data_IF_583206478069
#
_entry.id   IF_583206478069
#
_cell.length_a   1.000
_cell.length_b   1.000
_cell.length_c   1.000
_cell.angle_alpha   90.00
_cell.angle_beta   90.00
_cell.angle_gamma   90.00
#
_symmetry.space_group_name_H-M   'P 1'
#
loop_
_entity.id
_entity.type
_entity.pdbx_description
1 polymer ?
#
# COMPACT_ATOMS: atom_id res chain seq x y z
N UNK A 1 37.27 28.40 -10.64
CA UNK A 1 37.45 27.14 -11.34
C UNK A 1 37.67 26.29 -10.28
N UNK A 2 37.23 24.89 -9.52
CA UNK A 2 37.54 24.14 -8.87
C UNK A 2 37.25 23.17 -9.36
N UNK A 3 38.01 22.33 -9.95
CA UNK A 3 37.70 20.93 -10.04
C UNK A 3 37.41 20.00 -8.99
N UNK A 4 36.04 19.26 -9.57
CA UNK A 4 35.35 18.39 -8.89
C UNK A 4 36.11 17.14 -8.72
N UNK A 5 36.52 16.42 -8.01
CA UNK A 5 37.19 14.79 -8.10
C UNK A 5 36.17 13.93 -8.64
N UNK A 6 36.58 13.11 -9.44
CA UNK A 6 35.96 12.82 -10.44
C UNK A 6 35.10 11.20 -9.84
N UNK A 7 34.21 10.80 -9.89
CA UNK A 7 32.58 9.90 -9.47
C UNK A 7 33.52 8.84 -10.19
N UNK A 8 33.88 7.71 -9.69
CA UNK A 8 34.13 6.19 -9.96
C UNK A 8 32.76 5.94 -10.28
N UNK A 9 32.57 5.41 -11.38
CA UNK A 9 31.28 4.86 -12.16
C UNK A 9 31.58 3.06 -11.24
N UNK A 10 31.24 3.07 -9.82
CA UNK A 10 31.57 1.95 -8.86
C UNK A 10 30.34 1.58 -8.02
N UNK A 11 29.03 2.07 -8.16
CA UNK A 11 28.09 1.98 -7.45
C UNK A 11 27.47 0.57 -7.14
N UNK A 12 27.92 -0.06 -6.99
CA UNK A 12 27.81 -1.74 -6.83
C UNK A 12 25.89 -1.62 -6.39
N UNK A 13 25.16 -2.28 -7.96
CA UNK A 13 23.73 -1.62 -7.73
C UNK A 13 23.50 -2.90 -7.19
N UNK A 14 22.38 -2.82 -5.72
CA UNK A 14 22.15 -3.60 -4.65
C UNK A 14 21.55 -4.93 -5.81
N UNK A 15 21.76 -5.71 -5.61
CA UNK A 15 21.15 -6.63 -6.29
C UNK A 15 19.94 -7.14 -6.07
N UNK A 16 18.79 -7.08 -6.50
CA UNK A 16 17.00 -7.13 -6.29
C UNK A 16 16.98 -8.40 -6.09
N UNK A 17 17.02 -8.99 -4.65
CA UNK A 17 16.87 -10.78 -4.60
C UNK A 17 15.37 -10.82 -4.55
N UNK A 18 14.26 -11.71 -5.21
CA UNK A 18 12.66 -12.32 -4.81
C UNK A 18 12.97 -12.11 -3.33
N UNK A 19 14.25 -12.87 -2.44
CA UNK A 19 13.83 -13.35 -1.22
C UNK A 19 13.71 -12.15 -0.54
N UNK A 20 14.73 -11.34 -0.65
CA UNK A 20 14.38 -9.93 0.01
C UNK A 20 13.20 -9.17 0.24
N UNK A 21 12.63 -9.35 -0.95
CA UNK A 21 11.10 -8.43 -1.64
C UNK A 21 10.09 -9.55 -1.05
N UNK A 22 9.78 -10.78 -0.60
CA UNK A 22 9.31 -11.19 -0.28
C UNK A 22 9.53 -11.08 1.17
N UNK A 23 10.76 -10.96 2.08
CA UNK A 23 10.91 -10.94 3.51
C UNK A 23 10.05 -9.63 3.58
N UNK A 24 10.33 -8.48 2.80
CA UNK A 24 9.70 -7.18 3.21
C UNK A 24 8.31 -7.02 3.13
N UNK A 25 8.00 -7.72 1.96
CA UNK A 25 6.28 -8.00 1.96
C UNK A 25 5.73 -8.90 3.26
N UNK A 26 6.35 -9.71 3.98
CA UNK A 26 5.99 -10.56 4.70
C UNK A 26 5.98 -9.69 5.77
N UNK A 27 7.14 -8.57 6.14
CA UNK A 27 6.58 -7.79 7.11
C UNK A 27 5.41 -6.84 7.28
N UNK A 28 5.03 -6.46 5.84
CA UNK A 28 4.39 -5.74 6.01
C UNK A 28 2.64 -5.96 5.96
N UNK A 29 3.00 -7.66 5.32
CA UNK A 29 1.53 -8.31 6.09
C UNK A 29 1.69 -8.03 7.12
N UNK A 30 2.43 -8.04 8.54
CA UNK A 30 2.28 -8.20 9.52
C UNK A 30 1.44 -6.82 10.29
N UNK A 31 2.26 -5.76 9.94
CA UNK A 31 2.07 -4.27 9.87
C UNK A 31 0.14 -3.71 9.58
N UNK A 32 -0.23 -5.06 8.27
CA UNK A 32 -1.72 -4.79 8.16
C UNK A 32 -2.31 -5.53 9.16
N UNK A 33 -2.07 -6.24 9.46
CA UNK A 33 -2.68 -7.09 10.32
C UNK A 33 -3.35 -6.62 11.79
N UNK A 34 -2.17 -5.54 12.41
CA UNK A 34 -1.68 -4.55 13.51
C UNK A 34 -2.49 -3.68 13.07
N UNK A 35 -2.65 -3.04 12.17
CA UNK A 35 -3.17 -1.56 12.11
C UNK A 35 -5.10 -1.87 11.84
N UNK A 36 -5.17 -3.00 11.73
CA UNK A 36 -6.60 -3.69 11.03
C UNK A 36 -6.88 -3.84 12.56
N UNK A 37 -6.15 -4.29 13.33
CA UNK A 37 -6.53 -4.75 14.84
C UNK A 37 -6.73 -3.53 15.60
N UNK A 38 -5.75 -2.70 15.77
CA UNK A 38 -6.00 -1.25 16.21
C UNK A 38 -7.58 -0.92 16.00
N UNK A 39 -7.46 -0.91 14.63
CA UNK A 39 -8.99 0.15 14.02
C UNK A 39 -10.49 -0.77 14.71
N UNK A 40 -10.27 -1.53 14.41
CA UNK A 40 -11.59 -2.75 15.15
C UNK A 40 -11.85 -2.51 16.67
N UNK A 41 -10.80 -2.19 17.27
CA UNK A 41 -11.23 -2.34 18.73
C UNK A 41 -12.06 -0.96 19.02
N UNK A 42 -12.84 0.25 17.88
CA UNK A 42 -13.52 1.34 17.97
C UNK A 42 -14.88 0.35 17.25
N UNK A 43 -15.79 0.93 17.17
CA UNK A 43 -17.23 0.40 16.46
C UNK A 43 -16.94 1.57 14.91
N UNK A 44 -18.26 0.99 14.52
CA UNK A 44 -18.01 1.58 12.70
C UNK A 44 -17.81 3.36 12.79
N UNK A 45 -18.45 3.78 13.79
CA UNK A 45 -18.39 5.23 13.57
C UNK A 45 -18.82 6.05 12.75
N UNK A 46 -20.14 5.83 11.77
CA UNK A 46 -20.68 6.38 10.45
C UNK A 46 -20.52 7.34 10.30
N UNK A 47 -20.92 8.31 11.22
CA UNK A 47 -20.59 10.11 10.98
C UNK A 47 -19.04 10.13 10.98
N UNK A 48 -18.16 9.60 11.45
CA UNK A 48 -16.86 9.79 10.62
C UNK A 48 -16.41 10.04 9.28
N UNK A 49 -17.39 9.39 8.36
CA UNK A 49 -17.34 9.38 6.55
C UNK A 49 -18.41 9.94 5.95
N UNK A 50 -19.36 10.67 6.96
CA UNK A 50 -20.44 11.47 6.60
C UNK A 50 -20.36 12.55 5.99
N UNK A 51 -19.76 13.22 4.71
CA UNK A 51 -19.86 15.02 4.72
C UNK A 51 -20.59 15.75 5.45
N UNK A 52 -20.08 16.58 5.87
CA UNK A 52 -20.51 17.41 6.87
C UNK A 52 -20.75 17.29 8.29
N UNK A 53 -20.26 16.25 8.78
CA UNK A 53 -20.57 15.82 9.66
C UNK A 53 -18.98 15.65 10.59
N UNK A 54 -17.84 15.92 9.79
CA UNK A 54 -16.94 16.57 10.74
C UNK A 54 -16.73 17.03 11.77
N UNK A 55 -17.80 17.96 12.56
CA UNK A 55 -17.72 18.81 13.68
C UNK A 55 -16.93 19.59 13.61
N UNK A 56 -16.21 20.05 12.61
CA UNK A 56 -15.36 21.09 12.06
C UNK A 56 -16.06 22.68 11.68
N UNK A 57 -16.31 23.90 12.37
CA UNK A 57 -16.63 24.84 11.78
C UNK A 57 -16.68 25.38 10.42
N UNK A 58 -17.74 25.57 9.84
CA UNK A 58 -17.67 26.05 8.39
C UNK A 58 -17.36 24.43 7.14
N UNK A 59 -16.54 23.51 7.64
CA UNK A 59 -16.23 22.31 6.62
C UNK A 59 -17.34 21.82 6.46
N UNK A 60 -17.30 21.27 4.98
CA UNK A 60 -17.82 20.33 4.57
C UNK A 60 -17.88 18.98 3.91
N UNK A 61 -16.55 18.76 4.46
CA UNK A 61 -15.82 17.45 4.02
C UNK A 61 -16.71 16.81 5.33
N UNK A 62 -15.97 15.22 5.16
CA UNK A 62 -16.13 14.28 6.47
C UNK A 62 -15.20 14.18 7.39
N UNK A 63 -14.98 13.94 8.78
CA UNK A 63 -14.10 13.84 9.25
C UNK A 63 -12.59 12.89 8.77
N UNK A 64 -13.27 12.14 8.37
CA UNK A 64 -11.82 11.39 7.81
C UNK A 64 -11.23 11.96 6.45
N UNK A 65 -12.05 12.53 5.52
CA UNK A 65 -11.37 13.56 4.63
C UNK A 65 -10.74 14.73 5.25
N UNK A 66 -11.31 15.13 6.15
CA UNK A 66 -10.09 16.16 6.79
C UNK A 66 -9.01 15.49 7.35
N UNK A 67 -9.02 14.13 8.27
CA UNK A 67 -7.84 13.80 9.10
C UNK A 67 -6.78 13.21 7.92
N UNK A 68 -7.25 13.05 6.69
CA UNK A 68 -6.66 12.09 5.91
C UNK A 68 -5.78 13.03 4.96
N UNK A 69 -6.44 14.09 4.66
CA UNK A 69 -6.03 15.34 3.98
C UNK A 69 -4.72 15.78 4.59
N UNK A 70 -5.24 16.37 5.92
CA UNK A 70 -4.09 16.87 7.27
C UNK A 70 -3.09 15.46 7.30
N UNK A 71 -2.99 14.94 7.12
CA UNK A 71 -1.79 14.09 7.64
C UNK A 71 -0.89 14.40 6.56
N UNK A 72 -1.39 13.69 5.17
CA UNK A 72 -0.69 13.77 4.09
C UNK A 72 -0.17 15.21 3.59
N UNK A 73 -0.67 16.73 3.99
CA UNK A 73 -0.50 17.50 3.85
C UNK A 73 1.09 17.61 4.74
N UNK A 74 1.16 16.91 6.08
CA UNK A 74 2.19 16.56 6.91
C UNK A 74 3.38 15.62 6.25
N UNK A 75 2.81 14.82 5.92
CA UNK A 75 3.79 13.78 5.18
C UNK A 75 4.27 14.27 4.49
N UNK A 76 3.92 14.96 3.42
CA UNK A 76 4.43 15.55 1.91
C UNK A 76 5.41 16.28 2.17
N UNK A 77 5.52 17.19 3.17
CA UNK A 77 6.39 18.37 3.56
C UNK A 77 7.96 17.30 4.16
N UNK A 78 7.80 15.93 4.83
CA UNK A 78 8.76 15.46 5.20
C UNK A 78 9.38 14.40 3.72
N UNK A 79 8.71 14.80 2.64
CA UNK A 79 9.26 13.58 1.90
C UNK A 79 8.99 12.41 1.30
N UNK A 80 7.54 12.24 2.14
CA UNK A 80 6.89 10.98 2.35
C UNK A 80 6.85 10.47 1.12
N UNK A 81 6.39 11.02 -0.03
CA UNK A 81 5.95 10.40 -1.24
C UNK A 81 6.74 10.79 -2.29
N UNK A 82 8.33 11.40 -2.10
CA UNK A 82 9.47 10.72 -2.82
C UNK A 82 9.79 8.89 -2.83
N UNK A 83 9.44 8.81 -1.68
CA UNK A 83 9.48 7.29 -1.74
C UNK A 83 8.47 6.52 -2.74
N UNK A 84 9.35 5.31 -3.46
CA UNK A 84 8.17 4.92 -4.25
C UNK A 84 7.00 3.83 -4.13
N UNK A 85 6.64 3.38 -3.13
CA UNK A 85 5.84 2.79 -2.17
C UNK A 85 4.80 3.43 -1.40
N UNK A 86 5.32 4.75 -1.41
CA UNK A 86 4.65 5.85 -0.31
C UNK A 86 3.91 6.59 -1.06
N UNK A 87 2.55 6.58 -1.66
CA UNK A 87 1.43 7.10 -2.60
C UNK A 87 0.34 8.31 -1.76
N UNK A 88 0.22 9.03 -2.18
CA UNK A 88 -0.90 10.13 -1.40
C UNK A 88 -2.10 9.40 -2.21
N UNK A 89 -3.26 9.43 -1.19
CA UNK A 89 -4.66 9.54 -1.16
C UNK A 89 -5.25 10.87 -1.88
N UNK A 90 -4.68 12.12 -1.35
CA UNK A 90 -5.26 13.19 -1.94
C UNK A 90 -4.71 14.38 -2.74
N UNK A 91 -5.34 14.95 -3.27
CA UNK A 91 -4.83 15.59 -4.47
C UNK A 91 -3.99 17.40 -3.91
N UNK A 92 -3.10 18.02 -4.37
CA UNK A 92 -2.22 19.03 -4.32
C UNK A 92 -2.06 19.53 -3.14
N UNK A 93 -1.15 18.46 -2.63
CA UNK A 93 0.27 18.31 -1.63
C UNK A 93 0.80 19.50 -1.69
N UNK A 94 1.43 19.78 -0.35
CA UNK A 94 2.44 20.77 -0.47
C UNK A 94 4.08 20.45 -1.16
N UNK A 95 4.49 20.94 -1.84
CA UNK A 95 6.18 20.54 -2.41
C UNK A 95 7.12 20.00 -1.08
N UNK A 96 7.71 18.78 -1.02
CA UNK A 96 8.71 18.50 0.19
C UNK A 96 9.37 19.50 0.24
N UNK A 97 9.41 19.67 1.51
CA UNK A 97 10.92 20.62 2.25
C UNK A 97 11.67 19.90 2.47
N UNK A 98 11.90 18.43 2.09
CA UNK A 98 13.11 17.68 2.99
C UNK A 98 12.80 16.88 1.77
N UNK A 99 14.29 16.21 0.92
CA UNK A 99 14.29 15.68 -0.24
C UNK A 99 14.94 14.30 0.34
N UNK A 100 14.45 13.51 -0.45
CA UNK A 100 15.05 12.24 -0.56
C UNK A 100 15.94 12.16 -1.65
N UNK A 101 16.75 11.42 -1.60
CA UNK A 101 17.99 11.02 -3.01
C UNK A 101 17.76 9.25 -2.84
N UNK A 102 17.40 8.76 -3.66
CA UNK A 102 17.31 7.43 -3.75
C UNK A 102 18.41 7.10 -5.16
N UNK A 103 19.84 7.50 -5.24
CA UNK A 103 20.48 7.31 -7.04
C UNK A 103 20.76 6.01 -6.96
N UNK A 104 20.84 4.50 -6.09
CA UNK A 104 20.82 3.46 -6.05
C UNK A 104 19.47 2.76 -6.40
N UNK A 105 18.30 3.60 -6.49
CA UNK A 105 16.86 2.97 -6.45
C UNK A 105 17.33 1.95 -8.08
N UNK A 106 16.95 0.70 -8.10
CA UNK A 106 16.59 -0.38 -9.16
C UNK A 106 15.26 -0.14 -10.22
N UNK A 107 14.82 0.73 -9.80
CA UNK A 107 13.18 1.01 -10.37
C UNK A 107 13.75 2.16 -11.02
N UNK A 108 13.42 1.72 -12.83
CA UNK A 108 13.19 2.91 -13.86
C UNK A 108 12.40 3.09 -14.06
N UNK A 109 11.45 4.14 -13.94
CA UNK A 109 10.12 4.70 -14.05
C UNK A 109 10.29 6.30 -13.92
N UNK A 110 9.71 6.87 -15.04
CA UNK A 110 10.07 8.54 -14.78
C UNK A 110 9.18 9.23 -13.81
N UNK A 111 8.39 8.60 -13.37
CA UNK A 111 7.78 9.29 -12.20
C UNK A 111 6.62 7.94 -11.63
N UNK A 112 6.92 8.21 -10.42
CA UNK A 112 6.49 7.26 -9.54
C UNK A 112 4.64 7.18 -9.28
N UNK A 113 3.94 7.85 -9.76
CA UNK A 113 2.72 8.78 -10.00
C UNK A 113 2.05 7.43 -11.10
N UNK A 114 2.96 7.52 -11.68
CA UNK A 114 2.52 6.73 -12.94
C UNK A 114 1.48 5.01 -12.32
N UNK A 115 2.23 4.47 -10.94
CA UNK A 115 1.42 3.66 -10.20
C UNK A 115 1.37 4.07 -8.79
N UNK A 116 -0.50 4.49 -9.07
CA UNK A 116 -1.19 5.31 -8.17
C UNK A 116 -2.53 4.39 -7.89
N UNK A 117 -2.71 3.59 -6.96
CA UNK A 117 -3.69 3.05 -6.42
C UNK A 117 -4.69 3.37 -5.75
N UNK A 118 -4.30 4.01 -5.33
CA UNK A 118 -4.41 4.79 -3.64
C UNK A 118 -6.18 5.02 -3.61
N UNK A 119 -7.15 5.57 -4.92
CA UNK A 119 -8.45 5.48 -5.46
C UNK A 119 -9.18 4.40 -4.85
N UNK A 120 -8.45 3.26 -5.44
CA UNK A 120 -9.00 2.29 -5.39
C UNK A 120 -8.63 1.38 -4.77
N UNK A 121 -7.51 1.75 -3.59
CA UNK A 121 -7.48 1.17 -2.26
C UNK A 121 -8.04 1.41 -1.28
N UNK A 122 -8.66 2.70 -1.19
CA UNK A 122 -9.65 3.54 -0.30
C UNK A 122 -10.90 2.81 -0.70
N UNK A 123 -11.13 2.89 -1.99
CA UNK A 123 -12.61 2.28 -2.23
C UNK A 123 -13.00 1.11 -1.16
N UNK A 124 -12.00 -0.01 -1.52
CA UNK A 124 -11.84 -1.84 -1.03
C UNK A 124 -11.57 -1.31 0.51
N UNK A 125 -11.16 -0.59 1.37
CA UNK A 125 -11.31 -0.79 2.51
C UNK A 125 -11.94 -0.24 3.22
N UNK A 126 -12.60 1.23 2.46
CA UNK A 126 -14.38 1.71 3.55
C UNK A 126 -15.28 0.15 3.31
N UNK A 127 -14.91 -0.40 1.93
CA UNK A 127 -15.93 -1.43 1.82
C UNK A 127 -16.17 -2.75 2.79
N UNK A 128 -14.68 -2.58 3.32
CA UNK A 128 -13.85 -3.93 4.50
C UNK A 128 -14.76 -3.28 5.88
N UNK A 129 -14.94 -2.09 6.08
CA UNK A 129 -14.91 -1.43 7.37
C UNK A 129 -16.24 -2.31 8.22
N UNK A 130 -17.63 -2.14 7.19
CA UNK A 130 -18.62 -2.73 7.86
C UNK A 130 -18.28 -4.57 8.17
N UNK A 131 -17.47 -5.11 7.59
CA UNK A 131 -16.96 -6.38 7.67
C UNK A 131 -16.31 -6.80 9.10
N UNK A 132 -15.34 -5.66 9.46
CA UNK A 132 -14.26 -5.55 10.21
C UNK A 132 -14.65 -5.29 11.64
N UNK A 133 -15.41 -4.01 11.71
CA UNK A 133 -15.80 -3.22 12.95
C UNK A 133 -17.01 -3.44 13.03
N UNK A 134 -17.42 -3.54 14.55
CA UNK A 134 -18.75 -3.87 15.47
C UNK A 134 -19.74 -2.41 14.92
N UNK A 135 -20.97 -2.65 14.53
CA UNK A 135 -21.89 -1.79 14.22
C UNK A 135 -22.47 -0.79 15.12
N UNK A 136 -22.73 0.65 14.61
CA UNK A 136 -22.77 1.59 15.33
C UNK A 136 -21.79 2.52 16.44
N UNK A 137 -22.05 3.37 17.00
CA UNK A 137 -21.55 4.68 17.66
C UNK A 137 -20.53 4.48 18.93
N UNK A 138 -19.79 5.00 19.10
CA UNK A 138 -18.92 4.79 20.56
C UNK A 138 -18.43 6.19 20.67
N UNK A 139 -18.78 7.02 20.31
CA UNK A 139 -17.80 8.39 19.99
C UNK A 139 -16.45 9.05 19.95
N UNK A 140 -15.92 7.54 19.88
CA UNK A 140 -14.65 7.49 19.44
C UNK A 140 -14.16 7.98 18.31
N UNK A 141 -14.53 8.89 17.47
CA UNK A 141 -14.52 9.65 16.04
C UNK A 141 -12.70 9.82 16.03
N UNK A 142 -12.43 10.94 16.27
CA UNK A 142 -10.79 10.93 16.58
C UNK A 142 -9.75 9.87 16.30
N UNK A 143 -9.64 8.86 17.35
CA UNK A 143 -9.44 7.50 17.27
C UNK A 143 -9.83 6.40 16.12
N UNK A 144 -11.25 6.95 15.81
CA UNK A 144 -11.38 5.61 13.99
C UNK A 144 -10.81 6.43 13.02
N UNK A 145 -11.05 7.80 13.10
CA UNK A 145 -9.91 8.08 11.66
C UNK A 145 -8.67 7.83 11.67
N UNK A 146 -8.02 8.17 12.68
CA UNK A 146 -6.58 8.01 12.63
C UNK A 146 -6.27 6.41 12.73
N UNK A 147 -7.03 5.76 13.12
CA UNK A 147 -6.32 3.88 12.83
C UNK A 147 -7.37 3.90 11.31
N UNK A 148 -7.99 4.37 10.80
CA UNK A 148 -8.35 4.43 9.20
C UNK A 148 -7.01 4.79 8.57
N UNK A 149 -6.63 5.92 8.93
CA UNK A 149 -5.63 6.14 7.77
C UNK A 149 -4.23 5.21 8.44
N UNK A 150 -4.20 4.89 9.75
CA UNK A 150 -2.67 3.86 9.43
C UNK A 150 -2.97 2.73 8.58
N UNK A 151 -4.39 2.29 8.81
CA UNK A 151 -4.34 1.08 7.53
C UNK A 151 -4.03 1.65 6.12
N UNK A 152 -5.22 2.81 5.84
CA UNK A 152 -4.63 3.26 4.65
C UNK A 152 -3.50 3.02 4.50
N UNK A 153 -2.20 3.42 4.42
CA UNK A 153 -0.98 4.11 4.44
C UNK A 153 -0.38 2.64 4.71
N UNK A 154 -0.67 1.68 5.44
CA UNK A 154 -0.12 0.10 5.69
C UNK A 154 -0.34 -0.65 3.99
N UNK A 155 -1.61 -0.31 3.88
CA UNK A 155 -2.04 -1.31 2.37
C UNK A 155 -1.30 -0.56 1.62
N UNK A 156 -1.66 0.36 1.57
CA UNK A 156 -1.11 1.60 -0.09
C UNK A 156 0.41 1.13 0.02
N UNK A 157 0.66 0.96 1.01
CA UNK A 157 2.41 0.49 0.82
C UNK A 157 2.75 -0.97 0.58
N UNK A 158 1.97 -1.82 0.92
CA UNK A 158 1.96 -3.08 0.75
C UNK A 158 1.65 -3.19 -0.77
N UNK A 159 0.65 -2.69 -1.48
CA UNK A 159 0.42 -2.85 -2.56
C UNK A 159 1.60 -2.32 -3.45
N UNK A 160 1.53 -1.01 -3.06
CA UNK A 160 2.71 -0.24 -4.09
C UNK A 160 4.18 -0.98 -4.10
N UNK A 161 4.58 -1.79 -3.11
CA UNK A 161 5.82 -2.10 -2.32
C UNK A 161 5.86 -3.33 -3.75
N UNK A 162 5.04 -4.25 -3.65
CA UNK A 162 5.05 -5.12 -4.40
C UNK A 162 4.68 -4.90 -6.26
N UNK A 163 4.08 -4.06 -6.36
CA UNK A 163 3.62 -3.31 -7.89
C UNK A 163 5.26 -3.01 -8.23
N UNK A 164 5.74 -1.97 -7.72
CA UNK A 164 7.15 -1.54 -8.19
C UNK A 164 8.50 -2.59 -8.31
N UNK A 165 8.75 -3.01 -7.26
CA UNK A 165 10.00 -3.97 -6.71
C UNK A 165 9.21 -5.78 -7.36
N UNK A 166 8.11 -6.24 -6.90
CA UNK A 166 8.21 -7.36 -7.98
C UNK A 166 8.33 -6.87 -9.62
N UNK A 167 7.71 -6.41 -9.54
CA UNK A 167 7.22 -5.94 -11.25
C UNK A 167 9.31 -5.91 -12.26
N UNK A 168 9.94 -4.98 -10.80
CA UNK A 168 11.16 -4.76 -11.13
C UNK A 168 11.70 -6.25 -11.84
N UNK A 169 11.67 -7.13 -10.89
CA UNK A 169 12.60 -8.38 -10.61
C UNK A 169 12.69 -9.15 -11.91
N UNK A 170 10.89 -9.28 -11.98
CA UNK A 170 9.98 -9.90 -12.96
C UNK A 170 10.98 -9.78 -14.20
N UNK A 171 10.53 -8.25 -14.32
CA UNK A 171 11.38 -7.85 -15.86
C UNK A 171 12.28 -8.07 -16.27
N UNK A 172 13.40 -7.80 -15.20
CA UNK A 172 14.62 -7.99 -15.19
C UNK A 172 15.29 -9.60 -15.38
N UNK A 173 14.19 -10.67 -14.62
CA UNK A 173 14.58 -12.20 -15.04
C UNK A 173 14.05 -12.75 -16.48
N UNK A 174 13.61 -11.93 -17.17
CA UNK A 174 12.83 -12.19 -18.68
C UNK A 174 12.65 -10.65 -19.38
N UNK A 175 13.50 -10.08 -19.72
CA UNK A 175 13.26 -8.66 -20.59
C UNK A 175 12.13 -9.24 -21.49
N UNK A 176 13.18 -10.03 -22.51
CA UNK A 176 12.52 -10.14 -23.59
C UNK A 176 10.65 -10.70 -23.83
N UNK A 177 10.83 -11.41 -22.57
CA UNK A 177 8.85 -12.03 -22.39
C UNK A 177 7.99 -10.51 -22.36
N UNK A 178 8.48 -9.75 -20.94
CA UNK A 178 8.08 -8.72 -20.94
C UNK A 178 7.43 -8.02 -22.09
N UNK A 179 8.97 -7.45 -22.98
CA UNK A 179 9.11 -6.16 -24.35
C UNK A 179 7.96 -7.24 -25.03
N UNK A 180 8.08 -8.42 -25.05
CA UNK A 180 7.00 -8.93 -26.23
C UNK A 180 5.70 -8.69 -25.82
N UNK A 181 5.05 -9.31 -24.90
CA UNK A 181 4.24 -9.45 -23.92
C UNK A 181 3.31 -7.28 -24.01
N UNK A 182 4.63 -6.68 -23.62
CA UNK A 182 3.89 -5.12 -23.62
C UNK A 182 3.55 -4.56 -25.04
N UNK A 183 4.12 -5.40 -26.17
CA UNK A 183 4.29 -4.88 -27.69
C UNK A 183 2.96 -5.52 -28.09
N UNK A 184 2.86 -6.42 -27.75
CA UNK A 184 1.17 -7.16 -28.15
C UNK A 184 0.01 -6.42 -27.48
N UNK A 185 0.09 -5.60 -26.66
CA UNK A 185 -0.85 -5.26 -25.90
C UNK A 185 -1.77 -6.14 -25.28
N UNK A 186 -2.13 -7.27 -25.30
CA UNK A 186 -2.18 -8.34 -24.41
C UNK A 186 -2.09 -8.03 -23.34
N UNK A 187 -3.56 -7.71 -22.56
CA UNK A 187 -3.38 -7.62 -21.00
C UNK A 187 -4.09 -8.61 -20.18
N UNK A 188 -4.45 -9.45 -21.03
CA UNK A 188 -5.12 -10.61 -20.22
C UNK A 188 -3.90 -11.63 -20.26
N UNK A 189 -2.96 -11.62 -21.25
CA UNK A 189 -1.56 -12.37 -21.35
C UNK A 189 -0.51 -11.81 -20.12
N UNK A 190 -0.39 -10.61 -20.16
CA UNK A 190 0.44 -9.82 -19.11
C UNK A 190 -0.10 -10.59 -18.02
N UNK A 191 -1.13 -10.10 -17.18
CA UNK A 191 -1.53 -10.81 -16.39
C UNK A 191 -1.64 -11.77 -15.59
N UNK A 192 -1.66 -13.16 -16.71
CA UNK A 192 -1.72 -14.48 -16.77
C UNK A 192 -0.05 -14.88 -16.47
N UNK A 193 0.83 -14.08 -17.11
CA UNK A 193 2.48 -13.86 -17.01
C UNK A 193 2.99 -13.64 -15.42
N UNK A 194 2.14 -12.63 -14.63
CA UNK A 194 2.44 -12.41 -13.92
C UNK A 194 2.13 -12.81 -12.59
N UNK A 195 0.91 -13.71 -12.68
CA UNK A 195 0.29 -14.72 -11.83
C UNK A 195 1.34 -15.99 -11.40
N UNK A 196 1.06 -16.53 -10.14
CA UNK A 196 1.65 -17.69 -9.68
C UNK A 196 0.46 -17.94 -8.90
N UNK A 197 -0.04 -19.21 -9.11
CA UNK A 197 -1.17 -19.22 -8.05
C UNK A 197 -0.98 -19.35 -6.65
N UNK A 198 -0.05 -20.95 -6.72
CA UNK A 198 0.81 -21.44 -5.74
C UNK A 198 0.74 -20.42 -4.57
N UNK A 199 1.93 -19.53 -5.19
CA UNK A 199 2.55 -18.33 -4.50
C UNK A 199 1.07 -17.62 -3.51
N UNK A 200 0.15 -16.98 -4.21
CA UNK A 200 -0.95 -16.13 -3.74
C UNK A 200 -1.96 -16.91 -2.91
N UNK A 201 -1.79 -18.61 -3.08
CA UNK A 201 -2.54 -19.28 -1.97
C UNK A 201 -1.63 -19.26 -0.70
N UNK A 202 -0.68 -19.20 -0.89
CA UNK A 202 0.37 -19.65 -0.31
C UNK A 202 0.50 -18.37 0.88
N UNK A 203 0.59 -16.92 0.62
CA UNK A 203 -0.13 -15.80 0.82
C UNK A 203 -1.33 -15.43 1.52
N UNK A 204 -1.73 -15.86 1.26
CA UNK A 204 -3.23 -15.76 1.72
C UNK A 204 -3.34 -17.12 3.34
N UNK A 205 -2.73 -18.22 2.97
CA UNK A 205 -3.19 -19.11 3.99
C UNK A 205 -2.07 -18.26 5.45
N UNK A 206 -0.79 -17.72 5.00
CA UNK A 206 0.08 -17.20 5.94
C UNK A 206 -0.59 -16.21 6.90
N UNK A 207 -1.15 -15.42 6.06
CA UNK A 207 -2.05 -14.15 6.49
C UNK A 207 -3.52 -14.96 7.86
N UNK A 208 -3.80 -15.66 6.86
CA UNK A 208 -4.85 -16.46 7.78
C UNK A 208 -3.76 -16.50 9.21
N UNK A 209 -2.96 -17.14 9.15
CA UNK A 209 -2.23 -18.26 10.62
C UNK A 209 -1.91 -16.69 11.63
N UNK A 210 -1.18 -15.87 10.81
CA UNK A 210 -0.33 -14.92 11.26
C UNK A 210 -1.29 -14.20 12.23
N UNK A 211 -2.50 -13.68 11.53
CA UNK A 211 -3.97 -13.15 12.21
C UNK A 211 -4.62 -13.99 13.59
N UNK A 212 -4.41 -15.13 13.18
CA UNK A 212 -5.34 -15.70 14.28
C UNK A 212 -4.05 -15.89 15.63
N UNK A 213 -2.91 -16.20 14.84
CA UNK A 213 -1.55 -16.67 16.13
C UNK A 213 -1.55 -15.46 17.07
N UNK A 214 -1.23 -14.03 16.28
CA UNK A 214 -1.24 -12.42 17.05
C UNK A 214 -2.11 -12.70 18.01
N UNK A 215 -3.39 -13.49 17.87
CA UNK A 215 -4.81 -13.04 18.21
C UNK A 215 -4.56 -14.41 19.30
N UNK A 216 -4.22 -15.00 19.21
CA UNK A 216 -4.14 -16.32 20.29
C UNK A 216 -4.67 -16.55 21.78
N UNK A 217 -3.69 -15.48 22.21
CA UNK A 217 -3.84 -15.49 24.02
C UNK A 217 -4.69 -14.12 24.35
N UNK A 218 -5.57 -13.51 23.45
CA UNK A 218 -6.56 -12.19 23.73
C UNK A 218 -7.44 -12.37 24.79
N UNK A 219 -7.78 -11.72 25.40
CA UNK A 219 -8.92 -11.94 26.47
C UNK A 219 -10.10 -11.15 26.25
N UNK A 220 -10.98 -12.33 25.32
CA UNK A 220 -12.62 -11.40 25.18
C UNK A 220 -13.16 -11.53 27.04
N UNK A 221 -14.30 -10.37 27.41
CA UNK A 221 -14.64 -9.35 25.95
C UNK A 221 -13.78 -8.28 25.92
N UNK A 222 -12.82 -7.74 26.65
CA UNK A 222 -12.08 -6.74 26.78
C UNK A 222 -11.98 -5.95 25.12
N UNK A 223 -11.31 -7.14 24.51
CA UNK A 223 -11.07 -6.69 23.17
C UNK A 223 -11.78 -7.53 22.21
N UNK A 224 -11.79 -6.82 20.84
CA UNK A 224 -12.61 -7.39 19.61
C UNK A 224 -11.63 -7.89 18.89
N UNK A 225 -11.98 -9.37 18.60
CA UNK A 225 -10.82 -10.17 17.99
C UNK A 225 -11.33 -9.45 16.21
N UNK A 226 -10.39 -9.82 15.52
CA UNK A 226 -9.92 -9.72 14.08
C UNK A 226 -10.30 -10.65 13.50
N UNK A 227 -11.37 -11.79 12.69
CA UNK A 227 -11.74 -12.10 11.75
C UNK A 227 -10.37 -12.62 11.12
N UNK A 228 -9.74 -13.51 10.99
CA UNK A 228 -8.74 -13.90 9.89
C UNK A 228 -9.16 -14.14 8.71
N UNK A 229 -10.39 -14.70 8.58
CA UNK A 229 -10.85 -15.31 7.57
C UNK A 229 -11.22 -13.64 6.44
N UNK A 230 -11.98 -13.01 7.29
CA UNK A 230 -11.88 -11.73 6.55
C UNK A 230 -10.92 -10.95 5.60
N UNK A 231 -9.19 -10.94 6.57
CA UNK A 231 -8.70 -10.70 6.28
C UNK A 231 -7.75 -11.17 5.20
N UNK A 232 -7.93 -12.77 5.38
CA UNK A 232 -7.34 -13.84 3.91
C UNK A 232 -8.37 -13.21 3.03
N UNK A 233 -9.01 -12.98 2.83
CA UNK A 233 -10.30 -13.14 1.48
C UNK A 233 -9.97 -11.21 1.36
N UNK A 234 -9.86 -10.21 2.19
CA UNK A 234 -9.34 -8.93 1.64
C UNK A 234 -8.26 -9.03 1.36
N UNK A 235 -7.41 -10.21 1.38
CA UNK A 235 -5.76 -10.55 0.75
C UNK A 235 -6.22 -10.99 -0.14
N UNK A 236 -6.71 -11.87 -0.88
CA UNK A 236 -7.13 -12.71 -1.85
C UNK A 236 -7.52 -12.18 -2.92
N UNK A 237 -9.03 -11.44 -2.83
CA UNK A 237 -9.80 -10.23 -3.35
C UNK A 237 -9.18 -9.10 -3.74
N UNK A 238 -8.22 -8.01 -2.76
CA UNK A 238 -7.83 -6.81 -3.09
C UNK A 238 -7.17 -7.10 -3.24
N UNK A 239 -5.51 -6.92 -2.19
CA UNK A 239 -4.58 -6.84 -1.67
C UNK A 239 -3.64 -7.43 -3.17
N UNK A 240 -3.58 -8.56 -3.33
CA UNK A 240 -2.94 -9.29 -4.77
C UNK A 240 -3.37 -9.05 -6.09
N UNK A 241 -5.03 -9.19 -6.21
CA UNK A 241 -5.10 -8.32 -7.36
C UNK A 241 -4.72 -6.71 -7.76
N UNK A 242 -4.90 -5.77 -6.62
CA UNK A 242 -4.20 -4.45 -6.63
C UNK A 242 -2.52 -4.66 -6.87
N UNK A 243 -2.02 -5.31 -5.98
CA UNK A 243 -0.58 -5.50 -6.24
C UNK A 243 0.11 -5.97 -7.70
N UNK A 244 -0.84 -6.68 -8.43
CA UNK A 244 -0.61 -7.43 -9.89
C UNK A 244 -0.91 -6.26 -10.48
N UNK A 245 -1.98 -5.24 -10.45
CA UNK A 245 -2.59 -4.51 -11.52
C UNK A 245 -1.71 -3.38 -11.42
N UNK A 246 -0.61 -2.96 -9.74
CA UNK A 246 0.33 -2.14 -10.10
C UNK A 246 1.51 -2.47 -10.87
N UNK A 247 1.81 -3.24 -10.81
CA UNK A 247 3.02 -4.60 -11.25
C UNK A 247 2.73 -4.23 -13.16
N UNK A 248 1.67 -4.10 -13.74
CA UNK A 248 1.28 -3.86 -15.28
C UNK A 248 1.67 -2.49 -15.44
N UNK A 249 1.25 -1.56 -14.50
CA UNK A 249 0.96 0.34 -14.27
C UNK A 249 2.56 -0.10 -14.54
N UNK A 250 3.48 -0.14 -13.97
CA UNK A 250 4.94 -0.49 -13.38
C UNK A 250 5.66 -1.14 -15.02
N UNK A 251 5.30 -1.77 -15.14
CA UNK A 251 5.85 -2.18 -16.64
C UNK A 251 5.62 -1.84 -18.15
N UNK A 252 4.60 -1.27 -17.90
CA UNK A 252 4.40 0.05 -19.21
C UNK A 252 4.61 1.07 -19.46
N UNK A 253 5.41 1.53 -17.89
CA UNK A 253 6.06 2.53 -17.78
C UNK A 253 7.48 3.23 -17.55
N UNK A 254 7.88 1.29 -17.17
CA UNK A 254 9.13 1.03 -16.97
C UNK A 254 10.36 1.15 -18.27
N UNK A 255 10.88 2.09 -18.29
CA UNK A 255 12.20 2.76 -19.16
C UNK A 255 13.04 1.41 -19.93
N UNK A 256 13.61 1.37 -20.56
CA UNK A 256 14.47 0.57 -21.25
C UNK A 256 15.81 0.76 -20.54
N UNK A 257 16.55 -0.38 -21.07
CA UNK A 257 18.08 -0.14 -20.55
C UNK A 257 18.82 0.44 -21.88
#
# INVERSE_FOLDING_TARGET
>A
MVSLPGIEPGGNVRELSLDQIASVLEGLEETIIYKLIDRIQFKRNEPVYQPGKSGFPGETASLFELRLRYQEEMDSLFGRFMVPEERPFTSNLPPPKRRRLDPDSPLRIPDYNLVNLTSRILLDYLALLPRICTPGDDGHYGSSCEHDVYALQAISRRIHYGAFYVGEVKYRQDPGKYKGLLSAGDREALLAALTRKEVEDTIVQRVREKASTIQATIRTPIRTQLNAEVVAEFYRNTIIPLTKEGELLYLRHRLQE
#
